data_IF_986505403168
#
_entry.id   IF_986505403168
#
_cell.length_a   1.000
_cell.length_b   1.000
_cell.length_c   1.000
_cell.angle_alpha   90.00
_cell.angle_beta   90.00
_cell.angle_gamma   90.00
#
_symmetry.space_group_name_H-M   'P 1'
#
loop_
_entity.id
_entity.type
_entity.pdbx_description
1 polymer ?
#
# COMPACT_ATOMS: atom_id res chain seq x y z
N UNK A 1 -45.15 23.61 41.26
CA UNK A 1 -46.08 22.52 40.11
C UNK A 1 -45.33 22.62 38.66
N UNK A 2 -45.69 21.86 38.03
CA UNK A 2 -45.24 21.47 36.43
C UNK A 2 -43.55 21.90 36.16
N UNK A 3 -42.56 20.88 36.57
CA UNK A 3 -42.31 19.81 35.71
C UNK A 3 -41.94 20.17 34.74
N UNK A 4 -40.32 19.05 34.05
CA UNK A 4 -39.85 19.45 33.32
C UNK A 4 -40.43 18.59 32.02
N UNK A 5 -39.62 19.05 30.70
CA UNK A 5 -39.82 18.21 29.65
C UNK A 5 -38.64 18.67 28.67
N UNK A 6 -37.64 18.03 29.03
CA UNK A 6 -36.32 17.63 28.55
C UNK A 6 -36.55 16.82 27.10
N UNK A 7 -36.53 17.52 26.10
CA UNK A 7 -36.86 16.21 24.64
C UNK A 7 -35.29 15.95 24.92
N UNK A 8 -35.00 14.80 25.40
CA UNK A 8 -33.66 14.24 24.47
C UNK A 8 -33.85 13.69 23.06
N UNK A 9 -33.34 14.71 22.14
CA UNK A 9 -33.43 14.65 20.95
C UNK A 9 -32.27 13.54 21.29
N UNK A 10 -32.50 11.75 21.23
CA UNK A 10 -31.31 11.01 20.48
C UNK A 10 -31.38 11.19 19.13
N UNK A 11 -29.82 11.83 18.92
CA UNK A 11 -30.00 11.44 17.55
C UNK A 11 -29.17 10.35 17.14
N UNK A 12 -29.90 9.19 16.00
CA UNK A 12 -29.42 8.41 15.55
C UNK A 12 -27.86 8.21 15.52
N UNK A 13 -26.96 8.32 15.48
CA UNK A 13 -25.71 7.56 14.56
C UNK A 13 -25.50 7.46 13.79
N UNK A 14 -25.61 8.37 12.87
CA UNK A 14 -25.15 8.03 11.84
C UNK A 14 -23.48 8.07 11.36
N UNK A 15 -22.56 7.01 11.25
CA UNK A 15 -21.25 6.63 11.10
C UNK A 15 -20.40 7.58 10.88
N UNK A 16 -19.29 8.31 11.30
CA UNK A 16 -18.40 8.42 10.67
C UNK A 16 -17.86 7.60 9.93
N UNK A 17 -16.99 7.97 8.80
CA UNK A 17 -15.63 7.05 8.41
C UNK A 17 -14.96 6.16 9.42
N UNK A 18 -15.96 5.41 9.96
CA UNK A 18 -15.38 4.27 11.45
C UNK A 18 -14.60 3.51 10.81
N UNK A 19 -13.38 3.15 10.84
CA UNK A 19 -12.78 2.36 10.96
C UNK A 19 -13.53 0.97 11.20
N UNK A 20 -14.34 0.19 10.04
CA UNK A 20 -15.49 0.25 10.57
C UNK A 20 -15.23 -1.52 10.44
N UNK A 21 -14.41 -2.27 9.98
CA UNK A 21 -13.59 -3.80 9.74
C UNK A 21 -12.84 -4.56 11.09
N UNK A 22 -12.76 -5.15 11.91
CA UNK A 22 -11.87 -5.97 12.44
C UNK A 22 -10.52 -6.46 11.44
N UNK A 23 -9.39 -6.76 12.03
CA UNK A 23 -8.38 -7.09 11.02
C UNK A 23 -8.15 -7.70 10.27
N UNK A 24 -8.55 -7.79 9.24
CA UNK A 24 -8.06 -9.11 7.74
C UNK A 24 -7.03 -9.41 7.83
N UNK A 25 -7.03 -10.79 7.11
CA UNK A 25 -5.86 -11.56 6.88
C UNK A 25 -5.77 -11.38 5.47
N UNK A 26 -4.31 -10.57 4.72
CA UNK A 26 -4.83 -10.93 3.37
C UNK A 26 -2.82 -11.48 3.28
N UNK A 27 -2.95 -12.91 2.41
CA UNK A 27 -1.87 -13.41 2.32
C UNK A 27 -1.42 -13.00 0.79
N UNK A 28 -0.01 -12.37 1.00
CA UNK A 28 0.45 -12.39 -0.41
C UNK A 28 1.49 -13.76 -0.24
N UNK A 29 1.73 -14.11 -1.62
CA UNK A 29 2.66 -15.19 -1.75
C UNK A 29 2.47 -16.01 -3.37
N UNK A 30 3.58 -16.11 -3.78
CA UNK A 30 4.98 -15.04 -3.91
C UNK A 30 4.89 -14.58 -5.04
N UNK A 31 5.79 -13.74 -6.17
CA UNK A 31 5.88 -13.95 -7.35
C UNK A 31 6.21 -15.93 -7.72
N UNK A 32 6.40 -15.43 -9.16
CA UNK A 32 7.60 -16.71 -9.24
C UNK A 32 6.98 -18.02 -9.09
N UNK A 33 4.89 -17.97 -9.27
CA UNK A 33 4.48 -19.57 -8.86
C UNK A 33 4.82 -20.73 -9.34
N UNK A 34 4.45 -21.21 -10.63
CA UNK A 34 4.31 -22.27 -11.11
C UNK A 34 4.48 -22.21 -12.67
N UNK A 35 5.14 -23.08 -13.04
CA UNK A 35 5.44 -23.47 -14.77
C UNK A 35 4.31 -24.70 -15.06
N UNK A 36 4.78 -26.23 -15.52
CA UNK A 36 4.62 -27.20 -15.57
C UNK A 36 4.60 -27.68 -14.22
N UNK A 37 4.05 -28.64 -13.70
CA UNK A 37 4.36 -29.70 -12.39
C UNK A 37 3.55 -29.73 -10.95
N UNK A 38 2.67 -28.56 -10.78
CA UNK A 38 2.33 -28.58 -9.19
C UNK A 38 3.22 -27.67 -8.48
N UNK A 39 4.77 -27.29 -8.83
CA UNK A 39 4.77 -26.36 -7.96
C UNK A 39 4.16 -25.23 -7.15
N UNK A 40 3.66 -24.26 -7.67
CA UNK A 40 2.57 -23.80 -6.24
C UNK A 40 1.72 -24.60 -5.67
N UNK A 41 1.68 -25.89 -5.64
CA UNK A 41 0.57 -27.00 -4.92
C UNK A 41 0.98 -26.72 -3.37
N UNK A 42 2.05 -26.31 -2.82
CA UNK A 42 2.24 -26.47 -1.53
C UNK A 42 2.41 -25.09 -1.16
N UNK A 43 2.69 -24.01 -1.61
CA UNK A 43 2.22 -23.01 -1.19
C UNK A 43 0.68 -22.52 -1.45
N UNK A 44 -0.06 -22.86 -2.15
CA UNK A 44 -1.50 -23.14 -1.66
C UNK A 44 -2.04 -23.64 -0.66
N UNK A 45 -1.15 -25.02 -0.61
CA UNK A 45 -2.32 -25.53 0.89
C UNK A 45 -2.01 -24.60 1.62
N UNK A 46 -0.94 -23.42 2.06
CA UNK A 46 -0.37 -22.38 3.19
C UNK A 46 -2.08 -21.90 3.22
N UNK A 47 -2.33 -20.94 1.94
CA UNK A 47 -3.36 -20.37 1.78
C UNK A 47 -4.94 -20.95 1.75
N UNK A 48 -4.65 -22.05 1.49
CA UNK A 48 -6.29 -22.69 2.19
C UNK A 48 -6.25 -23.17 3.78
N UNK A 49 -5.18 -23.66 4.20
CA UNK A 49 -5.07 -23.40 5.71
C UNK A 49 -5.26 -22.16 6.58
N UNK A 50 -5.06 -21.20 5.87
CA UNK A 50 -4.74 -19.43 6.41
C UNK A 50 -6.28 -19.02 6.50
N UNK A 51 -7.25 -19.44 5.24
CA UNK A 51 -8.76 -18.92 4.85
C UNK A 51 -8.54 -17.48 4.76
N UNK A 52 -7.79 -16.81 3.78
CA UNK A 52 -7.39 -14.94 4.04
C UNK A 52 -8.63 -14.59 3.45
N UNK A 53 -8.89 -13.43 3.93
CA UNK A 53 -9.65 -12.46 3.36
C UNK A 53 -9.40 -11.97 1.55
N UNK A 54 -8.23 -11.88 1.80
CA UNK A 54 -7.30 -11.58 0.19
C UNK A 54 -6.11 -12.38 -0.24
N UNK A 55 -6.12 -12.92 -2.01
CA UNK A 55 -5.11 -13.25 -1.98
C UNK A 55 -4.17 -11.76 -3.11
N UNK A 56 -2.85 -11.92 -3.21
CA UNK A 56 -2.15 -11.27 -3.67
C UNK A 56 -0.90 -12.19 -4.30
N UNK A 57 -1.10 -12.57 -5.55
CA UNK A 57 0.36 -12.40 -6.16
C UNK A 57 1.57 -11.09 -7.13
N UNK A 58 2.67 -12.06 -6.83
CA UNK A 58 3.13 -10.74 -7.21
C UNK A 58 3.94 -10.02 -8.70
N UNK A 59 2.99 -10.76 -9.28
CA UNK A 59 3.87 -11.22 -10.78
C UNK A 59 4.45 -12.79 -11.06
N UNK A 60 4.93 -13.02 -12.30
CA UNK A 60 5.08 -14.62 -12.69
C UNK A 60 3.99 -15.43 -12.04
N UNK A 61 2.65 -15.20 -12.73
CA UNK A 61 1.77 -16.10 -12.24
C UNK A 61 2.11 -17.36 -12.74
N UNK A 62 2.08 -17.76 -13.82
CA UNK A 62 2.43 -18.78 -14.73
C UNK A 62 3.00 -18.74 -15.92
N UNK A 63 4.21 -19.82 -15.66
CA UNK A 63 5.98 -19.27 -16.07
C UNK A 63 5.47 -20.35 -17.72
N UNK A 64 6.33 -20.39 -18.90
CA UNK A 64 6.83 -19.39 -19.36
C UNK A 64 6.56 -18.33 -19.59
N UNK A 65 5.59 -18.25 -20.67
CA UNK A 65 5.04 -16.72 -21.15
C UNK A 65 3.43 -16.58 -21.27
N UNK A 66 2.99 -17.19 -20.26
CA UNK A 66 1.51 -16.48 -19.62
C UNK A 66 0.76 -17.02 -20.31
N UNK A 67 0.69 -18.17 -21.23
CA UNK A 67 0.08 -18.79 -22.14
C UNK A 67 -1.51 -19.12 -21.37
N UNK A 68 -2.85 -18.81 -21.93
CA UNK A 68 -3.76 -19.01 -21.32
C UNK A 68 -4.58 -20.62 -20.97
N UNK A 69 -3.75 -21.37 -21.90
CA UNK A 69 -3.88 -22.86 -22.03
C UNK A 69 -2.90 -23.36 -20.73
N UNK A 70 -1.76 -22.83 -20.29
CA UNK A 70 -1.18 -22.79 -18.78
C UNK A 70 -1.72 -22.36 -18.18
N UNK A 71 -2.50 -21.19 -17.97
CA UNK A 71 -3.18 -20.73 -16.70
C UNK A 71 -4.22 -22.05 -16.54
N UNK A 72 -4.48 -22.39 -17.79
CA UNK A 72 -5.70 -23.19 -17.44
C UNK A 72 -5.32 -24.85 -16.91
N UNK A 73 -4.51 -25.24 -17.23
CA UNK A 73 -3.78 -26.59 -16.80
C UNK A 73 -4.29 -26.96 -15.46
N UNK A 74 -4.40 -28.22 -15.42
CA UNK A 74 -4.42 -28.81 -13.51
C UNK A 74 -2.94 -28.90 -12.91
N UNK A 75 -1.85 -28.78 -14.11
CA UNK A 75 -0.66 -29.10 -13.15
C UNK A 75 0.10 -27.63 -13.22
N UNK A 76 -0.60 -26.16 -13.73
CA UNK A 76 0.17 -25.21 -13.47
C UNK A 76 -0.93 -24.20 -12.52
N UNK A 77 -1.08 -23.34 -13.11
CA UNK A 77 -1.67 -22.39 -12.00
C UNK A 77 -3.20 -22.61 -11.76
N UNK A 78 -3.84 -22.76 -12.27
CA UNK A 78 -5.58 -23.41 -12.30
C UNK A 78 -5.21 -24.72 -11.02
N UNK A 79 -4.54 -25.40 -11.10
CA UNK A 79 -4.44 -26.81 -10.74
C UNK A 79 -3.84 -26.39 -8.88
N UNK A 80 -3.42 -25.24 -8.58
CA UNK A 80 -2.85 -24.65 -7.15
C UNK A 80 -3.78 -23.67 -7.23
N UNK A 81 -2.87 -22.12 -7.27
CA UNK A 81 -3.75 -20.97 -6.92
C UNK A 81 -4.88 -20.14 -7.19
N UNK A 82 -5.23 -21.09 -8.65
CA UNK A 82 -6.23 -20.85 -9.52
C UNK A 82 -7.65 -20.90 -8.45
N UNK A 83 -7.66 -21.86 -7.59
CA UNK A 83 -8.68 -21.99 -6.52
C UNK A 83 -9.02 -21.00 -5.48
N UNK A 84 -7.99 -20.16 -5.61
CA UNK A 84 -8.44 -18.97 -5.06
C UNK A 84 -8.71 -17.39 -5.73
N UNK A 85 -8.61 -17.70 -7.30
CA UNK A 85 -8.47 -16.77 -8.03
C UNK A 85 -10.06 -15.96 -7.72
N UNK A 86 -11.17 -16.22 -6.82
CA UNK A 86 -12.91 -14.97 -6.34
C UNK A 86 -11.61 -14.42 -5.55
N UNK A 87 -10.79 -14.60 -5.03
CA UNK A 87 -10.04 -13.47 -3.61
C UNK A 87 -8.53 -13.05 -4.37
N UNK A 88 -8.42 -13.34 -5.36
CA UNK A 88 -6.88 -13.40 -5.79
C UNK A 88 -7.28 -11.67 -6.82
N UNK A 89 -5.67 -10.86 -6.07
CA UNK A 89 -5.45 -9.52 -6.94
C UNK A 89 -4.06 -9.43 -7.77
N UNK A 90 -4.28 -10.00 -9.01
CA UNK A 90 -2.73 -10.40 -9.24
C UNK A 90 -2.02 -8.90 -9.79
N UNK A 91 -0.75 -8.79 -9.86
CA UNK A 91 0.42 -8.09 -10.31
C UNK A 91 0.56 -9.11 -12.01
N UNK A 92 1.08 -7.92 -12.34
CA UNK A 92 1.66 -8.81 -13.68
C UNK A 92 3.22 -8.99 -14.05
N UNK A 93 3.64 -10.16 -14.54
CA UNK A 93 5.07 -10.21 -14.10
C UNK A 93 5.86 -10.15 -15.56
N UNK A 94 6.89 -10.46 -15.72
CA UNK A 94 7.60 -10.04 -17.20
C UNK A 94 7.38 -11.78 -18.03
N UNK A 95 7.18 -12.82 -16.82
CA UNK A 95 7.08 -14.34 -17.68
C UNK A 95 5.15 -13.73 -17.86
N UNK A 96 4.41 -13.53 -17.47
CA UNK A 96 3.39 -12.79 -17.62
C UNK A 96 2.54 -12.02 -19.16
N UNK A 97 3.55 -11.16 -19.28
CA UNK A 97 3.88 -10.06 -20.42
C UNK A 97 5.23 -10.59 -21.12
N UNK A 98 5.37 -11.45 -21.26
CA UNK A 98 6.17 -11.88 -22.30
C UNK A 98 5.25 -12.08 -24.01
N UNK A 99 6.03 -11.23 -24.67
CA UNK A 99 5.06 -11.48 -26.72
C UNK A 99 5.55 -12.86 -27.32
N UNK A 100 4.94 -13.79 -26.85
CA UNK A 100 5.24 -14.89 -27.73
C UNK A 100 3.80 -15.40 -28.66
N UNK A 101 3.88 -16.50 -29.53
CA UNK A 101 3.31 -17.41 -30.43
C UNK A 101 1.49 -17.57 -29.80
N UNK A 102 1.94 -17.70 -28.08
CA UNK A 102 0.46 -18.14 -27.26
C UNK A 102 0.03 -17.06 -26.44
N UNK A 103 0.85 -16.21 -26.47
CA UNK A 103 0.69 -14.67 -25.65
C UNK A 103 1.00 -13.38 -25.95
N UNK A 104 0.09 -12.62 -27.15
CA UNK A 104 0.43 -11.37 -27.37
C UNK A 104 -0.24 -10.16 -26.20
N UNK A 105 0.37 -9.55 -26.09
CA UNK A 105 0.33 -8.15 -25.58
C UNK A 105 -0.18 -8.94 -24.09
N UNK A 106 0.21 -9.72 -23.43
CA UNK A 106 -0.38 -10.52 -21.88
C UNK A 106 -1.76 -11.08 -21.97
N UNK A 107 -2.63 -11.41 -23.45
CA UNK A 107 -3.74 -11.82 -23.20
C UNK A 107 -4.27 -13.18 -22.82
N UNK A 108 -3.83 -14.02 -22.63
CA UNK A 108 -3.64 -15.33 -21.77
C UNK A 108 -3.57 -14.93 -20.03
N UNK A 109 -2.98 -14.36 -19.90
CA UNK A 109 -2.99 -12.89 -18.10
C UNK A 109 -3.87 -12.50 -18.17
N UNK A 110 -4.41 -11.53 -18.74
CA UNK A 110 -5.87 -11.46 -18.93
C UNK A 110 -7.16 -12.16 -18.86
N UNK A 111 -6.83 -12.77 -19.98
CA UNK A 111 -8.02 -13.95 -20.23
C UNK A 111 -8.25 -15.12 -19.27
N UNK A 112 -7.06 -15.38 -18.44
CA UNK A 112 -7.34 -16.10 -17.21
C UNK A 112 -7.98 -14.80 -15.93
N UNK A 113 -7.45 -13.80 -15.72
CA UNK A 113 -8.17 -12.79 -14.82
C UNK A 113 -9.23 -12.61 -14.65
N UNK A 114 -9.58 -11.67 -15.39
CA UNK A 114 -10.79 -10.96 -15.93
C UNK A 114 -11.17 -11.81 -17.39
N UNK A 115 -11.08 -12.66 -17.45
CA UNK A 115 -12.30 -13.74 -18.24
C UNK A 115 -12.04 -13.55 -19.86
N UNK A 116 -12.17 -14.15 -20.42
CA UNK A 116 -11.74 -14.24 -22.04
C UNK A 116 -13.50 -13.58 -22.58
N UNK A 117 -12.79 -12.45 -23.83
CA UNK A 117 -13.81 -11.99 -24.34
C UNK A 117 -14.21 -10.89 -23.31
N UNK A 118 -13.87 -10.22 -22.02
CA UNK A 118 -13.97 -9.13 -20.85
C UNK A 118 -14.32 -7.28 -21.58
N UNK A 119 -14.26 -7.65 -22.87
CA UNK A 119 -14.44 -6.59 -23.62
C UNK A 119 -13.38 -5.51 -23.25
N UNK A 120 -13.82 -4.15 -22.72
CA UNK A 120 -12.59 -2.87 -22.52
C UNK A 120 -13.32 -3.40 -20.79
N UNK A 121 -12.26 -4.49 -19.95
CA UNK A 121 -12.61 -4.01 -18.79
C UNK A 121 -11.88 -3.07 -18.55
N UNK A 122 -12.03 -2.02 -16.97
CA UNK A 122 -10.88 -0.85 -17.07
C UNK A 122 -10.64 -1.09 -15.73
N UNK A 123 -10.38 -0.48 -14.67
CA UNK A 123 -9.66 -0.48 -13.50
C UNK A 123 -10.34 -1.50 -12.45
N UNK A 124 -11.55 -1.35 -12.66
CA UNK A 124 -12.69 -2.17 -11.96
C UNK A 124 -12.78 -4.06 -11.66
N UNK A 125 -11.78 -4.23 -12.97
CA UNK A 125 -11.47 -5.57 -12.72
C UNK A 125 -10.17 -6.21 -12.07
N UNK A 126 -10.29 -7.79 -11.59
CA UNK A 126 -9.28 -8.15 -11.21
C UNK A 126 -7.89 -7.76 -11.39
N UNK A 127 -7.71 -8.00 -12.93
CA UNK A 127 -5.87 -7.75 -12.94
C UNK A 127 -5.70 -6.09 -13.64
N UNK A 128 -6.84 -4.90 -13.46
CA UNK A 128 -6.59 -3.94 -14.04
C UNK A 128 -7.69 -3.92 -15.58
N UNK A 129 -6.86 -2.77 -16.20
CA UNK A 129 -7.60 -2.48 -17.68
C UNK A 129 -6.18 -3.48 -18.72
N UNK A 130 -6.77 -3.90 -19.50
CA UNK A 130 -5.93 -4.78 -20.69
C UNK A 130 -5.27 -4.10 -21.09
N UNK A 131 -3.79 -4.66 -21.38
CA UNK A 131 -3.01 -3.64 -22.19
C UNK A 131 -1.94 -2.93 -20.61
N UNK A 132 -2.65 -2.56 -19.48
CA UNK A 132 -2.24 -1.86 -18.97
C UNK A 132 -1.84 -2.57 -17.55
N UNK A 133 -2.49 -3.39 -17.15
CA UNK A 133 -2.53 -3.83 -15.70
C UNK A 133 -1.92 -3.56 -14.39
N UNK A 134 -2.20 -1.80 -14.15
CA UNK A 134 -2.27 -1.37 -12.92
C UNK A 134 -3.80 -0.75 -12.54
N UNK A 135 -3.82 -0.95 -11.51
CA UNK A 135 -5.28 -0.81 -10.72
C UNK A 135 -5.40 -0.34 -9.18
N UNK A 136 -6.29 -0.26 -8.68
CA UNK A 136 -6.15 0.07 -6.82
C UNK A 136 -7.74 -0.49 -6.63
N UNK A 137 -7.64 -0.99 -5.26
CA UNK A 137 -9.09 -1.45 -4.56
C UNK A 137 -8.55 -0.96 -3.47
N UNK A 138 -10.22 -1.55 -2.59
CA UNK A 138 -10.14 -1.15 -1.05
C UNK A 138 -10.61 -2.66 -0.52
N UNK A 139 -9.65 -3.07 0.42
CA UNK A 139 -10.76 -3.98 1.25
C UNK A 139 -10.18 -3.71 2.74
N UNK A 140 -11.46 -3.87 3.51
CA UNK A 140 -11.20 -3.48 4.90
C UNK A 140 -11.16 -1.86 4.76
N UNK A 141 -9.88 -1.75 5.84
CA UNK A 141 -9.77 -0.03 6.22
C UNK A 141 -7.97 -0.03 5.44
N UNK A 142 -7.88 -0.37 4.24
CA UNK A 142 -6.73 -0.21 3.78
C UNK A 142 -7.25 -0.25 2.16
N UNK A 143 -5.91 1.01 1.46
CA UNK A 143 -6.11 1.26 -0.23
C UNK A 143 -5.40 0.05 -0.27
N UNK A 144 -5.08 -0.35 -1.65
CA UNK A 144 -4.51 -1.42 -2.28
C UNK A 144 -4.01 -0.86 -3.72
N UNK A 145 -2.95 -0.36 -4.04
CA UNK A 145 -2.23 -0.41 -5.43
C UNK A 145 -1.23 -1.32 -6.09
N UNK A 146 -1.55 -1.76 -7.41
CA UNK A 146 -1.17 -2.44 -7.98
C UNK A 146 -0.05 -2.15 -9.04
N UNK A 147 1.01 -2.06 -9.29
CA UNK A 147 1.53 -1.68 -10.50
C UNK A 147 1.99 -2.36 -11.14
N UNK A 148 2.26 -2.03 -12.81
CA UNK A 148 3.10 -3.00 -13.86
C UNK A 148 4.53 -2.26 -13.85
N UNK A 149 5.76 -3.38 -13.60
CA UNK A 149 6.71 -2.84 -13.58
C UNK A 149 7.28 -3.48 -14.75
N UNK A 150 6.64 -4.32 -15.74
CA UNK A 150 6.91 -3.95 -17.41
C UNK A 150 6.74 -2.75 -18.04
N UNK A 151 6.88 -1.87 -17.31
CA UNK A 151 7.03 -0.75 -17.56
C UNK A 151 7.90 0.45 -17.75
N UNK A 152 8.68 0.34 -18.32
CA UNK A 152 10.09 0.95 -18.08
C UNK A 152 11.67 0.96 -19.37
N UNK A 153 10.95 0.98 -20.16
CA UNK A 153 11.69 1.70 -21.29
C UNK A 153 12.93 0.30 -21.75
N UNK A 154 12.74 -1.16 -20.87
CA UNK A 154 13.85 -1.94 -21.41
C UNK A 154 13.22 -2.82 -22.74
N UNK A 155 13.87 -3.92 -23.13
CA UNK A 155 13.27 -4.42 -24.05
C UNK A 155 12.42 -5.18 -23.93
N UNK A 156 11.55 -5.09 -22.98
CA UNK A 156 10.26 -5.91 -22.25
C UNK A 156 9.09 -4.62 -22.17
N UNK A 157 9.12 -3.49 -22.53
CA UNK A 157 8.54 -2.56 -22.39
C UNK A 157 6.87 -3.26 -22.49
N UNK A 158 5.89 -3.16 -21.76
CA UNK A 158 4.61 -3.64 -22.13
C UNK A 158 3.65 -2.34 -22.29
N UNK A 159 3.47 -1.27 -20.99
CA UNK A 159 3.14 -0.84 -20.90
C UNK A 159 3.27 1.07 -21.17
N UNK A 160 2.57 1.91 -20.85
CA UNK A 160 2.98 3.29 -21.23
C UNK A 160 3.46 3.78 -19.29
N UNK A 161 4.59 3.67 -19.52
CA UNK A 161 4.84 4.48 -18.05
C UNK A 161 4.58 5.50 -17.69
N UNK A 162 4.14 6.74 -18.67
CA UNK A 162 3.87 8.03 -18.23
C UNK A 162 2.23 8.24 -17.86
N UNK A 163 1.43 6.61 -18.17
CA UNK A 163 0.06 7.04 -17.94
C UNK A 163 -0.19 6.21 -16.94
N UNK A 164 1.11 5.30 -16.19
CA UNK A 164 1.21 4.88 -15.24
C UNK A 164 0.98 5.85 -13.64
N UNK A 165 1.87 6.39 -14.20
CA UNK A 165 2.87 7.60 -13.07
C UNK A 165 1.61 8.51 -12.96
N UNK A 166 0.93 8.87 -14.49
CA UNK A 166 -0.12 9.92 -14.25
C UNK A 166 -1.61 9.49 -13.20
N UNK A 167 -1.64 8.17 -13.94
CA UNK A 167 -2.93 7.64 -12.92
C UNK A 167 -2.63 7.01 -11.51
N UNK A 168 -1.10 6.69 -11.12
CA UNK A 168 -1.31 6.69 -9.63
C UNK A 168 -1.02 8.24 -8.91
N UNK A 169 -0.49 9.04 -9.37
CA UNK A 169 -0.69 10.01 -9.11
C UNK A 169 -2.38 10.78 -8.27
N UNK A 170 -3.42 10.26 -9.12
CA UNK A 170 -4.33 10.63 -9.08
C UNK A 170 -5.34 9.75 -8.07
N UNK A 171 -4.52 8.74 -8.19
CA UNK A 171 -5.26 7.44 -7.51
C UNK A 171 -4.55 7.83 -6.11
N UNK A 172 -3.30 8.37 -5.99
CA UNK A 172 -2.64 8.63 -4.34
C UNK A 172 -3.84 9.78 -3.72
N UNK A 173 -4.14 10.85 -4.76
CA UNK A 173 -4.67 12.06 -4.13
C UNK A 173 -6.05 12.12 -4.37
N UNK A 174 -6.67 10.67 -4.88
CA UNK A 174 -8.09 10.38 -4.14
C UNK A 174 -8.33 9.49 -3.24
N UNK A 175 -7.41 8.67 -2.64
CA UNK A 175 -7.54 7.93 -1.06
C UNK A 175 -7.85 8.50 -0.18
N UNK A 176 -8.73 8.06 0.63
CA UNK A 176 -8.94 8.72 1.88
C UNK A 176 -8.75 7.77 2.63
N UNK A 177 -8.00 6.00 2.74
CA UNK A 177 -8.00 5.18 3.32
C UNK A 177 -6.30 5.72 4.42
N UNK A 178 -6.41 5.34 5.54
CA UNK A 178 -5.22 5.90 6.70
C UNK A 178 -3.92 4.63 6.17
N UNK A 179 -4.55 3.51 6.02
CA UNK A 179 -3.39 3.07 5.47
C UNK A 179 -3.42 2.28 4.25
N UNK A 180 -1.74 2.26 3.60
CA UNK A 180 -2.16 1.97 1.42
C UNK A 180 -0.81 0.99 1.68
N UNK A 181 -1.46 -0.46 1.03
CA UNK A 181 -0.20 -1.04 0.62
C UNK A 181 0.29 -1.00 -1.23
N UNK A 182 1.34 -0.76 -1.40
CA UNK A 182 1.48 -0.84 -3.07
C UNK A 182 2.13 -2.17 -3.39
N UNK A 183 2.08 -3.02 -4.40
CA UNK A 183 2.79 -4.13 -5.15
C UNK A 183 2.96 -4.18 -6.25
N UNK A 184 3.93 -4.74 -6.76
CA UNK A 184 4.36 -4.97 -8.26
C UNK A 184 5.43 -6.05 -8.40
N UNK A 185 6.39 -6.65 -9.32
CA UNK A 185 7.07 -7.53 -9.55
C UNK A 185 8.10 -7.29 -9.09
N UNK A 186 8.67 -6.18 -10.35
CA UNK A 186 10.30 -6.31 -10.01
C UNK A 186 11.07 -5.54 -8.83
N UNK A 187 12.17 -6.11 -7.77
CA UNK A 187 11.86 -4.99 -6.60
C UNK A 187 13.20 -3.79 -6.94
N UNK A 188 12.80 -3.17 -6.40
CA UNK A 188 13.66 -2.16 -6.37
C UNK A 188 15.11 -2.25 -6.04
N UNK A 189 15.43 -3.07 -4.50
CA UNK A 189 16.15 -3.95 -4.38
C UNK A 189 16.08 -5.46 -3.71
N UNK A 190 17.24 -6.08 -4.21
CA UNK A 190 17.36 -7.43 -3.98
C UNK A 190 18.75 -7.97 -3.63
N UNK A 191 18.43 -8.80 -2.36
CA UNK A 191 20.16 -9.80 -2.39
C UNK A 191 20.59 -10.72 -2.86
N UNK A 192 20.48 -10.78 -4.27
CA UNK A 192 20.86 -12.09 -4.92
C UNK A 192 21.45 -11.58 -5.91
N UNK A 193 22.21 -12.10 -6.86
CA UNK A 193 23.07 -11.84 -8.01
C UNK A 193 22.15 -12.50 -9.54
N UNK A 194 20.85 -12.59 -9.04
CA UNK A 194 20.85 -13.31 -10.51
C UNK A 194 19.72 -12.19 -11.49
N UNK A 195 19.64 -11.13 -11.03
CA UNK A 195 18.79 -10.21 -12.18
C UNK A 195 19.23 -9.08 -11.73
N UNK A 196 20.69 -8.58 -11.49
CA UNK A 196 21.26 -7.29 -11.19
C UNK A 196 20.73 -6.31 -12.35
N UNK A 197 21.03 -6.66 -13.71
CA UNK A 197 20.81 -6.09 -15.07
C UNK A 197 19.70 -5.31 -14.53
N UNK A 198 18.02 -5.50 -14.14
CA UNK A 198 17.27 -5.24 -13.41
C UNK A 198 16.58 -4.88 -12.56
N UNK A 199 17.53 -4.75 -11.35
CA UNK A 199 17.32 -4.53 -9.97
C UNK A 199 17.23 -3.31 -10.10
N UNK A 200 15.98 -2.37 -9.51
CA UNK A 200 15.77 -0.47 -9.67
C UNK A 200 15.47 0.25 -10.27
N UNK A 201 15.56 -0.46 -11.17
CA UNK A 201 15.06 -0.05 -13.15
C UNK A 201 13.82 0.75 -12.70
N UNK A 202 12.81 -0.33 -11.89
CA UNK A 202 11.50 0.72 -12.31
C UNK A 202 11.11 1.35 -11.29
N UNK A 203 12.25 2.54 -10.27
CA UNK A 203 12.14 2.96 -9.22
C UNK A 203 13.28 4.14 -9.56
N UNK A 204 13.99 3.95 -11.25
CA UNK A 204 14.86 4.97 -11.73
C UNK A 204 14.32 6.12 -12.28
N UNK A 205 14.62 7.32 -12.27
CA UNK A 205 13.22 8.53 -12.76
C UNK A 205 12.84 8.57 -14.11
N UNK A 206 11.48 8.55 -14.35
CA UNK A 206 11.46 8.06 -15.92
C UNK A 206 11.76 9.70 -16.38
N UNK A 207 12.31 9.90 -17.61
CA UNK A 207 12.39 11.21 -18.06
C UNK A 207 13.22 12.38 -17.24
N UNK A 208 13.30 12.07 -16.30
CA UNK A 208 13.89 13.29 -15.81
C UNK A 208 13.23 13.61 -14.25
N UNK A 209 11.87 13.11 -14.31
CA UNK A 209 11.02 13.37 -13.15
C UNK A 209 11.02 12.68 -11.59
N UNK A 210 9.65 12.41 -10.99
CA UNK A 210 9.64 11.77 -10.07
C UNK A 210 9.63 10.18 -10.50
N UNK A 211 10.20 9.42 -9.64
CA UNK A 211 9.92 7.74 -9.89
C UNK A 211 8.55 7.21 -9.35
N UNK A 212 8.28 6.00 -9.62
CA UNK A 212 7.29 5.42 -8.96
C UNK A 212 7.59 5.50 -7.21
N UNK A 213 8.46 5.32 -6.72
CA UNK A 213 8.84 5.05 -5.65
C UNK A 213 8.53 6.83 -4.61
N UNK A 214 9.18 7.73 -5.24
CA UNK A 214 9.25 8.51 -4.57
C UNK A 214 7.74 9.15 -4.60
N UNK A 215 6.92 9.07 -5.89
CA UNK A 215 5.57 9.24 -5.61
C UNK A 215 4.73 8.58 -4.21
N UNK A 216 4.92 6.88 -4.18
CA UNK A 216 4.03 6.37 -3.09
C UNK A 216 4.87 6.63 -1.38
N UNK A 217 6.26 7.05 -1.66
CA UNK A 217 6.40 8.15 -0.33
C UNK A 217 6.05 9.04 0.29
N UNK A 218 6.16 10.36 -0.85
CA UNK A 218 4.52 11.34 -0.71
C UNK A 218 3.47 11.07 -0.92
N UNK A 219 2.78 9.93 -1.64
CA UNK A 219 1.49 9.61 -0.94
C UNK A 219 1.26 8.91 0.22
N UNK A 220 2.22 8.60 1.30
CA UNK A 220 2.47 8.52 2.48
C UNK A 220 1.92 6.75 2.49
N UNK A 221 2.40 5.91 1.50
CA UNK A 221 2.12 4.75 1.25
C UNK A 221 3.19 3.79 2.16
N UNK A 222 2.85 3.11 3.14
CA UNK A 222 3.37 2.30 4.35
C UNK A 222 3.73 1.08 3.91
N UNK A 223 3.61 0.26 2.97
CA UNK A 223 4.03 -0.86 2.57
C UNK A 223 4.10 -1.07 1.41
N UNK A 224 5.42 -1.94 0.79
CA UNK A 224 5.41 -2.20 -0.65
C UNK A 224 5.97 -3.84 -0.72
N UNK A 225 5.21 -4.38 -1.54
CA UNK A 225 5.33 -6.19 -1.94
C UNK A 225 6.27 -6.22 -3.21
N UNK A 226 6.70 -7.14 -3.58
CA UNK A 226 7.71 -7.29 -4.23
C UNK A 226 7.85 -8.79 -4.66
N UNK A 227 8.37 -9.57 -6.03
CA UNK A 227 8.65 -10.58 -6.14
C UNK A 227 9.89 -11.35 -7.16
N UNK A 228 9.98 -11.34 -8.24
CA UNK A 228 10.79 -11.78 -9.38
C UNK A 228 12.31 -12.35 -8.68
N UNK A 229 12.69 -11.95 -7.54
CA UNK A 229 13.89 -12.88 -7.28
C UNK A 229 13.40 -13.57 -6.48
N UNK A 230 13.99 -14.70 -6.58
CA UNK A 230 13.52 -15.97 -6.13
C UNK A 230 13.84 -16.42 -4.63
N UNK A 231 13.48 -15.29 -3.63
CA UNK A 231 13.76 -15.65 -2.31
C UNK A 231 13.09 -14.67 -1.42
N UNK A 232 13.12 -14.66 -0.06
CA UNK A 232 12.00 -14.21 0.79
C UNK A 232 13.40 -12.90 1.41
N UNK A 233 13.16 -11.92 1.37
CA UNK A 233 13.38 -10.77 2.04
C UNK A 233 12.82 -9.65 2.88
N UNK A 234 13.22 -9.26 3.84
CA UNK A 234 12.22 -8.06 4.44
C UNK A 234 13.32 -6.98 5.09
N UNK A 235 13.20 -6.01 4.98
CA UNK A 235 13.81 -4.52 5.09
C UNK A 235 12.83 -3.71 6.17
N UNK A 236 13.81 -2.80 6.93
CA UNK A 236 13.29 -1.94 6.96
C UNK A 236 12.76 -0.73 6.27
N UNK A 237 11.98 0.29 7.28
CA UNK A 237 11.57 1.45 6.46
C UNK A 237 12.76 2.07 5.34
N UNK A 238 12.46 2.16 4.26
CA UNK A 238 13.54 2.77 3.07
C UNK A 238 13.06 4.50 3.16
N UNK A 239 13.85 5.21 2.62
CA UNK A 239 13.84 6.47 2.42
C UNK A 239 13.25 6.76 1.25
N UNK A 240 12.51 8.47 0.91
CA UNK A 240 12.53 8.57 -0.28
C UNK A 240 13.27 8.39 -1.94
N UNK A 241 14.45 8.20 -1.53
CA UNK A 241 15.22 7.98 -2.74
C UNK A 241 15.39 6.24 -2.65
N UNK A 242 14.50 5.51 -1.75
CA UNK A 242 14.29 3.96 -2.49
C UNK A 242 15.78 3.11 -2.08
N UNK A 243 16.74 3.64 -1.04
CA UNK A 243 18.37 3.29 -1.14
C UNK A 243 18.81 2.73 0.43
N UNK A 244 18.46 3.36 1.24
CA UNK A 244 18.93 3.35 2.57
C UNK A 244 17.81 3.28 3.54
N UNK A 245 17.74 2.91 4.46
CA UNK A 245 16.94 2.71 5.89
C UNK A 245 16.67 4.17 6.39
N UNK A 246 15.12 4.52 6.50
CA UNK A 246 14.54 5.67 7.49
C UNK A 246 13.08 5.63 8.21
N UNK A 247 13.30 5.24 9.98
CA UNK A 247 12.48 5.49 10.07
C UNK A 247 11.04 6.10 10.12
N UNK A 248 11.69 6.88 9.00
CA UNK A 248 10.32 7.97 8.17
C UNK A 248 9.41 7.32 7.23
N UNK A 249 10.20 5.87 6.53
CA UNK A 249 10.44 5.83 5.38
C UNK A 249 9.17 4.31 4.89
N UNK A 250 8.78 3.83 3.81
CA UNK A 250 7.98 2.79 3.13
C UNK A 250 8.88 1.77 3.55
N UNK A 251 8.16 0.30 4.37
CA UNK A 251 8.55 -1.11 4.48
C UNK A 251 7.97 -1.54 3.36
N UNK A 252 9.05 -2.11 2.65
CA UNK A 252 9.15 -3.26 1.92
C UNK A 252 9.45 -4.46 2.46
N UNK A 253 8.98 -5.81 1.49
CA UNK A 253 9.80 -7.10 1.32
C UNK A 253 9.68 -7.44 -0.15
N UNK A 254 10.45 -8.30 -0.32
CA UNK A 254 10.57 -9.32 -1.65
C UNK A 254 9.77 -10.81 -1.30
N UNK A 255 9.26 -11.05 -1.92
CA UNK A 255 8.33 -12.63 -1.86
C UNK A 255 8.17 -13.51 -2.97
N UNK A 256 9.41 -13.77 -3.68
CA UNK A 256 9.58 -14.52 -4.80
C UNK A 256 9.85 -16.37 -4.55
N UNK A 257 9.14 -16.69 -3.34
CA UNK A 257 9.22 -18.04 -2.89
C UNK A 257 7.93 -18.82 -2.99
N UNK A 258 7.21 -18.10 -4.57
CA UNK A 258 6.15 -19.18 -4.52
C UNK A 258 6.03 -20.38 -5.61
N UNK A 259 6.96 -21.21 -6.06
CA UNK A 259 7.35 -22.25 -6.56
C UNK A 259 8.47 -22.65 -7.22
N UNK A 260 8.59 -21.59 -8.04
CA UNK A 260 9.49 -21.65 -9.11
C UNK A 260 11.38 -21.47 -8.55
N UNK A 261 11.86 -22.39 -8.53
CA UNK A 261 13.29 -22.80 -7.36
C UNK A 261 13.77 -21.57 -7.44
N UNK A 262 14.37 -21.55 -5.56
CA UNK A 262 14.89 -20.16 -4.70
C UNK A 262 16.35 -20.00 -5.43
N UNK A 263 16.83 -18.09 -5.44
CA UNK A 263 18.09 -17.77 -5.90
C UNK A 263 18.81 -17.96 -4.36
N UNK A 264 20.08 -18.25 -4.39
CA UNK A 264 20.66 -17.51 -3.26
C UNK A 264 20.82 -16.29 -2.68
N UNK A 265 20.82 -15.86 -1.49
CA UNK A 265 21.38 -14.43 -1.16
C UNK A 265 22.69 -14.65 -1.21
N UNK A 266 23.55 -13.32 -1.93
CA UNK A 266 24.73 -13.38 -2.14
C UNK A 266 25.15 -12.10 -1.62
N UNK A 267 24.46 -11.53 -0.82
CA UNK A 267 24.43 -10.06 -0.82
C UNK A 267 24.30 -9.73 0.60
N UNK A 268 23.98 -8.75 1.31
CA UNK A 268 23.78 -7.27 2.24
C UNK A 268 23.44 -6.50 1.88
N UNK A 269 22.22 -5.81 1.72
CA UNK A 269 21.87 -4.35 1.30
C UNK A 269 21.33 -4.07 2.31
N UNK A 270 20.97 -2.55 2.52
CA UNK A 270 20.76 -2.03 3.69
C UNK A 270 19.63 -1.71 4.19
N UNK A 271 19.10 -1.57 5.25
CA UNK A 271 18.22 -2.17 6.50
C UNK A 271 17.14 -3.43 6.33
N UNK A 272 18.18 -4.68 5.67
CA UNK A 272 17.76 -5.88 4.94
C UNK A 272 17.84 -6.10 6.18
N UNK A 273 16.98 -7.02 7.25
CA UNK A 273 16.39 -7.70 8.42
C UNK A 273 16.49 -8.89 8.81
N UNK A 274 15.59 -9.78 7.45
CA UNK A 274 15.36 -11.06 7.12
C UNK A 274 15.52 -11.63 5.89
N UNK A 275 16.00 -12.81 5.58
CA UNK A 275 16.12 -13.11 4.59
C UNK A 275 16.06 -14.76 4.62
N UNK A 276 15.56 -15.62 3.29
CA UNK A 276 15.54 -17.46 3.15
C UNK A 276 15.52 -17.49 1.57
N UNK A 277 16.14 -18.15 1.41
CA UNK A 277 16.79 -19.21 -0.07
C UNK A 277 16.70 -20.02 0.10
N UNK A 278 16.35 -21.04 1.31
CA UNK A 278 16.11 -22.69 1.25
C UNK A 278 14.72 -22.91 1.63
N UNK A 279 13.60 -21.83 2.14
CA UNK A 279 11.99 -21.83 1.98
C UNK A 279 11.06 -21.66 1.01
N UNK A 280 10.23 -22.84 0.40
CA UNK A 280 9.22 -21.98 -0.13
C UNK A 280 8.30 -21.50 0.70
N UNK A 281 7.66 -20.56 0.69
CA UNK A 281 6.27 -20.07 1.43
C UNK A 281 5.56 -18.68 0.87
N UNK A 282 4.87 -18.48 1.57
CA UNK A 282 4.06 -16.88 1.59
C UNK A 282 4.25 -16.02 3.14
N UNK A 283 3.93 -14.62 2.32
CA UNK A 283 3.94 -13.66 3.60
C UNK A 283 2.73 -13.52 3.81
N UNK A 284 2.04 -13.86 4.68
CA UNK A 284 0.35 -13.42 5.90
C UNK A 284 0.74 -12.14 6.51
N UNK A 285 -0.32 -11.55 6.16
CA UNK A 285 -0.14 -10.10 6.43
C UNK A 285 -1.90 -10.15 7.33
N UNK A 286 -1.66 -9.59 8.72
CA UNK A 286 -3.00 -9.32 9.19
C UNK A 286 -2.84 -7.38 9.43
N UNK A 287 -4.08 -7.21 8.32
CA UNK A 287 -3.95 -5.98 8.28
C UNK A 287 -4.94 -5.16 9.49
N UNK A 288 -4.87 -4.09 10.60
CA UNK A 288 -5.36 -3.66 11.36
C UNK A 288 -5.54 -2.74 10.66
N UNK A 289 -6.30 -1.58 10.96
CA UNK A 289 -7.06 -0.02 10.81
C UNK A 289 -6.13 0.77 10.75
N UNK A 290 -5.32 0.64 11.52
CA UNK A 290 -3.86 1.70 11.32
C UNK A 290 -2.38 1.17 12.19
N UNK A 291 -2.93 -0.27 11.46
CA UNK A 291 -1.07 -1.00 12.25
C UNK A 291 -1.58 -2.34 10.98
N UNK A 292 0.04 -3.57 10.85
CA UNK A 292 -0.24 -4.22 10.36
C UNK A 292 1.14 -5.49 11.22
N UNK A 293 0.51 -6.54 11.46
CA UNK A 293 1.43 -7.31 11.44
C UNK A 293 2.10 -8.63 10.04
N UNK A 294 3.73 -8.95 10.09
CA UNK A 294 3.58 -9.76 8.74
C UNK A 294 4.57 -10.96 9.49
N UNK A 295 4.17 -11.98 8.70
CA UNK A 295 5.15 -13.50 9.05
C UNK A 295 4.66 -13.98 7.38
N UNK A 296 6.07 -14.73 7.23
CA UNK A 296 6.93 -15.01 6.35
C UNK A 296 6.36 -17.00 6.22
N UNK A 297 5.37 -17.78 5.82
CA UNK A 297 4.86 -18.78 6.74
C UNK A 297 6.00 -19.61 5.78
N UNK A 298 6.55 -20.42 6.11
CA UNK A 298 7.09 -21.44 5.18
C UNK A 298 6.45 -22.68 4.74
N UNK A 299 6.09 -23.29 3.94
CA UNK A 299 5.98 -25.03 3.45
C UNK A 299 6.07 -25.93 4.54
N UNK A 300 7.34 -25.99 4.80
CA UNK A 300 7.99 -27.12 5.99
C UNK A 300 7.44 -26.42 7.00
N UNK A 301 6.99 -25.41 7.32
CA UNK A 301 6.18 -24.99 8.91
C UNK A 301 7.49 -24.54 9.90
N UNK A 302 8.71 -24.61 9.15
CA UNK A 302 9.95 -24.46 9.97
C UNK A 302 10.55 -23.44 9.33
N UNK A 303 11.26 -22.06 9.57
CA UNK A 303 11.76 -21.04 8.97
C UNK A 303 13.41 -21.20 9.21
N UNK A 304 13.91 -21.47 8.11
CA UNK A 304 15.66 -21.84 7.98
C UNK A 304 16.47 -20.70 7.50
N UNK A 305 15.56 -19.70 7.25
CA UNK A 305 16.27 -18.14 7.05
C UNK A 305 17.02 -17.48 7.99
N UNK A 306 17.79 -16.16 7.80
CA UNK A 306 17.84 -15.15 9.04
C UNK A 306 17.00 -14.17 8.73
N UNK A 307 17.66 -14.18 10.61
CA UNK A 307 16.55 -12.59 10.98
C UNK A 307 15.20 -13.41 11.37
N UNK A 308 14.35 -12.30 12.09
CA UNK A 308 12.94 -12.79 11.99
C UNK A 308 12.00 -13.09 10.89
N UNK A 309 11.32 -14.26 10.79
CA UNK A 309 10.46 -13.83 9.68
C UNK A 309 8.70 -13.65 10.24
N UNK A 310 8.79 -12.77 11.69
CA UNK A 310 7.87 -11.83 11.80
C UNK A 310 7.77 -10.67 12.05
N UNK A 311 7.50 -9.52 11.85
CA UNK A 311 7.11 -8.22 12.03
C UNK A 311 6.29 -7.53 12.23
N UNK A 312 5.77 -6.42 12.91
CA UNK A 312 4.41 -5.42 12.73
C UNK A 312 5.16 -4.11 13.05
N UNK A 313 4.06 -2.82 12.06
CA UNK A 313 4.50 -1.63 12.26
C UNK A 313 3.09 -1.00 12.18
N UNK A 314 3.24 0.20 12.99
CA UNK A 314 1.75 0.91 12.45
C UNK A 314 2.10 1.85 11.13
N UNK A 315 1.05 1.85 10.22
CA UNK A 315 0.94 2.44 9.15
C UNK A 315 1.38 3.95 9.34
N UNK A 316 2.69 4.46 8.57
CA UNK A 316 3.10 5.68 8.25
C UNK A 316 1.60 6.54 8.58
N UNK A 317 1.73 7.25 9.77
CA UNK A 317 1.18 9.01 9.98
C UNK A 317 1.58 9.49 8.67
N UNK A 318 1.52 9.58 7.38
CA UNK A 318 2.48 10.02 6.64
C UNK A 318 3.57 11.05 6.82
N UNK A 319 4.26 10.96 6.50
CA UNK A 319 5.52 11.65 7.34
C UNK A 319 5.96 13.24 6.36
N UNK A 320 4.44 13.46 6.32
CA UNK A 320 4.41 15.08 5.87
C UNK A 320 5.66 15.84 6.69
N UNK A 321 6.75 16.02 6.51
CA UNK A 321 7.56 17.09 6.87
C UNK A 321 6.70 18.06 7.58
N UNK A 322 7.23 17.91 8.69
CA UNK A 322 7.31 19.19 9.45
C UNK A 322 8.22 19.87 9.85
N UNK A 323 8.04 21.04 8.79
CA UNK A 323 9.47 22.00 8.45
C UNK A 323 9.61 22.73 9.81
N UNK A 324 9.18 23.36 10.84
CA UNK A 324 8.91 24.20 11.32
C UNK A 324 9.59 23.79 12.93
N UNK A 325 8.78 22.28 12.97
CA UNK A 325 9.10 21.72 14.38
C UNK A 325 7.97 21.56 15.34
N UNK A 326 6.59 22.20 14.91
CA UNK A 326 5.59 23.14 15.40
C UNK A 326 4.37 21.50 15.55
N UNK A 327 4.45 20.23 15.65
CA UNK A 327 3.57 19.13 15.73
C UNK A 327 2.81 19.07 14.48
N UNK A 328 2.99 19.65 13.74
CA UNK A 328 1.90 19.74 12.45
C UNK A 328 2.54 19.66 10.97
N UNK A 329 2.39 18.73 10.09
CA UNK A 329 2.70 18.11 9.21
C UNK A 329 2.61 19.29 7.93
N UNK A 330 3.92 19.36 7.16
CA UNK A 330 3.40 20.40 6.04
C UNK A 330 1.88 20.20 5.60
N UNK A 331 1.77 19.18 5.09
CA UNK A 331 0.52 18.74 4.44
C UNK A 331 -1.06 19.32 5.19
N UNK A 332 -0.74 18.39 6.61
CA UNK A 332 -2.03 18.74 6.88
C UNK A 332 -1.99 20.93 7.13
N UNK A 333 -1.04 21.90 7.10
CA UNK A 333 -0.45 22.56 7.19
C UNK A 333 -1.73 23.20 6.14
N UNK A 334 -1.08 22.65 4.59
CA UNK A 334 -1.03 23.24 3.37
C UNK A 334 -2.86 22.78 3.19
N UNK A 335 -3.52 22.26 4.29
CA UNK A 335 -5.04 22.19 4.09
C UNK A 335 -5.62 22.94 4.96
N UNK A 336 -4.88 23.02 6.54
CA UNK A 336 -5.74 24.04 6.89
C UNK A 336 -5.55 25.27 6.83
N UNK A 337 -4.47 25.73 5.96
CA UNK A 337 -3.99 26.90 5.32
C UNK A 337 -3.27 27.91 6.37
N UNK A 338 -2.05 26.75 6.86
CA UNK A 338 -1.28 27.88 7.93
C UNK A 338 0.53 27.59 6.64
N UNK A 339 1.19 28.37 7.22
CA UNK A 339 2.43 28.52 7.35
C UNK A 339 3.73 27.12 7.68
N UNK A 340 3.61 26.62 6.70
CA UNK A 340 4.48 25.35 7.35
C UNK A 340 6.21 25.52 7.44
N UNK A 341 6.25 26.67 7.28
CA UNK A 341 7.85 27.36 7.57
C UNK A 341 7.80 27.87 8.84
N UNK A 342 6.80 28.60 9.35
CA UNK A 342 6.89 29.45 10.26
C UNK A 342 6.18 28.74 12.08
N UNK A 343 6.90 27.97 13.05
CA UNK A 343 6.30 27.54 14.10
C UNK A 343 5.23 28.03 15.29
N UNK A 344 5.08 29.70 14.61
CA UNK A 344 4.82 30.38 15.23
C UNK A 344 4.37 31.71 14.58
N UNK A 345 3.08 32.74 15.16
CA UNK A 345 2.57 33.19 14.70
C UNK A 345 1.17 33.57 13.85
N UNK A 346 0.79 34.30 13.23
CA UNK A 346 -0.17 34.50 12.00
C UNK A 346 -0.25 33.54 11.66
N UNK A 347 -1.30 32.42 11.29
CA UNK A 347 -1.25 31.53 10.09
C UNK A 347 -0.40 30.88 9.87
N UNK A 348 0.43 30.26 11.03
CA UNK A 348 1.32 29.47 11.16
C UNK A 348 1.44 28.45 12.85
N UNK A 349 0.94 28.70 13.63
CA UNK A 349 0.58 27.51 14.46
C UNK A 349 -1.37 27.42 14.87
N UNK A 350 -1.10 25.84 14.28
CA UNK A 350 -2.43 25.42 14.52
C UNK A 350 -1.89 25.11 16.29
N UNK A 351 -2.80 24.75 16.90
CA UNK A 351 -4.49 25.59 17.36
C UNK A 351 -4.74 26.63 17.35
N UNK A 352 -4.14 27.74 17.36
CA UNK A 352 -4.09 28.96 17.55
C UNK A 352 -5.31 30.02 16.85
N UNK A 353 -6.38 29.33 17.30
CA UNK A 353 -7.30 29.40 15.91
C UNK A 353 -7.86 31.19 15.92
N UNK A 354 -7.65 32.06 17.27
CA UNK A 354 -8.20 33.48 17.33
C UNK A 354 -6.62 33.94 17.00
N UNK A 355 -5.56 33.68 16.90
CA UNK A 355 -3.84 34.44 16.80
C UNK A 355 -3.60 35.03 18.28
N UNK A 356 -4.17 34.55 19.06
CA UNK A 356 -3.86 35.32 20.94
C UNK A 356 -2.64 34.78 21.26
N UNK A 357 -1.72 33.93 20.84
CA UNK A 357 -0.41 33.26 21.12
C UNK A 357 -0.63 32.57 21.95
N UNK A 358 -2.17 31.62 22.50
CA UNK A 358 -2.29 31.00 23.60
C UNK A 358 -3.22 30.05 22.74
N UNK A 359 -3.08 28.83 23.50
CA UNK A 359 -4.37 27.39 22.94
C UNK A 359 -4.86 27.21 24.22
N UNK A 360 -5.84 27.51 24.46
CA UNK A 360 -7.35 27.87 25.32
C UNK A 360 -8.44 27.64 24.80
N UNK A 361 -9.35 27.94 26.02
CA UNK A 361 -11.10 27.57 25.27
C UNK A 361 -11.28 28.76 24.31
N UNK A 362 -10.94 30.16 24.41
CA UNK A 362 -11.60 30.41 23.27
C UNK A 362 -10.86 29.75 22.08
N UNK A 363 -9.74 29.53 21.54
CA UNK A 363 -10.08 28.29 20.47
C UNK A 363 -11.26 27.70 19.66
N UNK A 364 -11.16 26.62 21.06
CA UNK A 364 -12.43 25.81 20.72
C UNK A 364 -13.93 26.39 20.21
N UNK A 365 -14.19 28.01 21.30
CA UNK A 365 -15.14 28.51 21.18
C UNK A 365 -15.49 28.62 19.59
N UNK A 366 -14.40 28.53 18.69
CA UNK A 366 -14.22 29.42 17.23
C UNK A 366 -14.85 27.86 16.70
N UNK A 367 -14.13 26.96 16.91
CA UNK A 367 -14.35 25.24 16.50
C UNK A 367 -16.33 25.27 16.15
N UNK A 368 -16.98 25.59 17.52
CA UNK A 368 -18.04 25.17 18.01
C UNK A 368 -19.11 25.57 17.23
N UNK A 369 -19.15 26.63 15.90
CA UNK A 369 -19.95 27.08 15.20
C UNK A 369 -20.25 26.24 14.42
N UNK A 370 -19.02 25.27 13.65
CA UNK A 370 -19.25 24.41 12.53
C UNK A 370 -19.00 23.09 12.93
N UNK A 371 -19.38 22.71 13.83
CA UNK A 371 -19.57 21.81 14.09
C UNK A 371 -20.52 20.83 13.53
N UNK A 372 -19.67 19.43 12.61
CA UNK A 372 -20.42 18.66 11.92
C UNK A 372 -20.70 19.16 10.47
N UNK A 373 -19.74 20.21 10.00
CA UNK A 373 -20.22 20.68 8.66
C UNK A 373 -18.53 19.67 7.99
N UNK A 374 -19.00 19.46 6.70
CA UNK A 374 -17.89 18.87 6.21
C UNK A 374 -17.05 20.15 5.11
N UNK A 375 -15.22 19.65 4.82
CA UNK A 375 -14.78 20.96 4.47
C UNK A 375 -14.56 20.92 3.26
N UNK A 376 -15.01 21.26 1.92
CA UNK A 376 -16.39 22.46 2.24
C UNK A 376 -17.55 22.08 2.67
N UNK A 377 -18.76 22.94 3.28
CA UNK A 377 -18.58 24.65 3.00
C UNK A 377 -17.83 24.95 4.53
N UNK A 378 -17.58 23.72 5.44
CA UNK A 378 -16.96 24.52 6.51
C UNK A 378 -15.43 25.08 6.76
N UNK A 379 -14.92 26.04 7.61
CA UNK A 379 -13.43 26.43 7.03
C UNK A 379 -12.34 25.76 7.20
N UNK A 380 -11.83 25.16 6.69
CA UNK A 380 -10.17 24.53 6.43
C UNK A 380 -9.47 24.47 7.88
N UNK A 381 -9.45 25.89 8.23
CA UNK A 381 -8.71 25.97 9.26
C UNK A 381 -9.36 25.53 10.82
N UNK A 382 -10.40 24.62 10.79
CA UNK A 382 -11.00 24.11 11.67
C UNK A 382 -10.81 22.55 11.88
N UNK A 383 -10.81 22.55 10.71
CA UNK A 383 -10.53 20.69 10.62
C UNK A 383 -9.04 20.29 10.69
N UNK A 384 -8.24 19.87 11.97
CA UNK A 384 -7.15 20.19 11.80
C UNK A 384 -6.59 18.63 12.86
N UNK A 385 -7.82 17.90 13.14
CA UNK A 385 -7.57 16.35 12.80
C UNK A 385 -8.11 15.40 12.12
N UNK A 386 -7.53 13.89 11.84
CA UNK A 386 -6.54 13.77 12.23
C UNK A 386 -5.12 14.21 10.91
N UNK A 387 -3.73 14.21 10.82
CA UNK A 387 -2.90 14.41 10.02
C UNK A 387 -3.04 13.90 8.92
N UNK A 388 -2.72 13.86 7.83
CA UNK A 388 -3.81 15.08 7.30
C UNK A 388 -5.13 14.75 7.69
N UNK A 389 -5.67 16.24 7.43
CA UNK A 389 -7.12 16.33 8.28
C UNK A 389 -8.23 15.54 6.98
N UNK A 390 -9.43 15.05 7.84
CA UNK A 390 -9.75 14.27 7.05
C UNK A 390 -11.15 15.02 5.94
N UNK A 391 -11.28 16.35 6.12
CA UNK A 391 -12.67 16.83 5.58
C UNK A 391 -13.61 17.26 6.41
N UNK A 392 -13.45 17.46 7.59
CA UNK A 392 -14.77 17.06 8.55
C UNK A 392 -14.45 18.03 9.80
N UNK A 393 -15.25 18.71 10.44
CA UNK A 393 -14.80 19.19 11.73
C UNK A 393 -16.08 18.61 12.86
N UNK A 394 -14.93 18.23 13.64
CA UNK A 394 -15.54 16.83 14.83
C UNK A 394 -15.33 17.28 16.14
N UNK A 395 -15.87 16.67 16.96
CA UNK A 395 -15.34 16.61 18.21
C UNK A 395 -14.46 15.55 18.97
N UNK A 396 -14.10 14.84 18.13
CA UNK A 396 -13.66 13.23 18.56
C UNK A 396 -11.98 13.64 18.25
N UNK A 397 -11.70 13.94 17.10
CA UNK A 397 -10.54 14.37 16.30
C UNK A 397 -9.81 15.34 16.60
N UNK A 398 -10.50 17.19 16.07
CA UNK A 398 -10.05 17.84 16.11
C UNK A 398 -9.99 18.64 17.41
N UNK A 399 -11.14 18.19 17.96
CA UNK A 399 -10.75 19.05 20.09
C UNK A 399 -9.92 18.27 20.92
N UNK A 400 -9.69 16.75 20.43
CA UNK A 400 -9.26 16.21 21.45
C UNK A 400 -7.64 16.58 21.14
N UNK A 401 -7.29 17.16 19.72
CA UNK A 401 -5.86 17.50 19.26
C UNK A 401 -5.58 18.81 19.99
N UNK A 402 -6.42 19.66 19.95
CA UNK A 402 -6.86 21.04 20.74
C UNK A 402 -6.22 20.53 22.28
N UNK A 403 -7.12 19.99 23.09
CA UNK A 403 -7.53 20.03 24.34
C UNK A 403 -6.12 19.12 24.65
N UNK A 404 -5.44 18.57 24.04
CA UNK A 404 -3.93 17.90 24.24
C UNK A 404 -2.80 19.28 24.38
N UNK A 405 -3.22 20.35 23.62
CA UNK A 405 -2.27 21.34 24.08
C UNK A 405 -2.65 22.53 24.45
N UNK A 406 -3.77 22.58 25.67
CA UNK A 406 -3.69 23.72 26.29
C UNK A 406 -2.61 24.11 27.18
N UNK A 407 -2.94 25.62 27.31
CA UNK A 407 -2.05 26.11 28.30
C UNK A 407 -0.30 26.29 27.21
N UNK A 408 -0.44 25.51 26.46
CA UNK A 408 0.99 25.94 25.94
C UNK A 408 0.90 27.23 24.70
N UNK A 409 1.83 28.06 24.84
CA UNK A 409 2.17 29.36 24.15
C UNK A 409 2.94 29.40 22.98
N UNK A 410 3.13 30.12 22.42
CA UNK A 410 3.75 30.59 21.20
C UNK A 410 4.73 31.43 21.53
N UNK A 411 6.32 31.16 21.60
CA UNK A 411 7.19 31.82 21.76
C UNK A 411 8.50 32.20 20.84
#
# INVERSE_FOLDING_TARGET
>A
MALAGLVLVAALLASDARQTHGAITVVAGAGDITDTGNQGVATANLINNLNPDGVITLGDNQYQDGCLSSFQSRSGYSGSWGAFKSKTRPAIGNHDSHTTSCSTAANGYFDYFNGVGSGTCDYTCRAGKRGEGWYSYDLGDWHFIVLNSECNGTAYDFCDHTAQLDWLTNDLAANTKFCTLAYWHRPIVAPSSVHTDDEGHFADPYMGGDNVWQKLYDGGVDLVLQGHDHLFASYDRYNRAGNDADPNGIRHFIVGTGGVGLYAVSETKPGQNATDDADLGILKLTLNPASYSCEFVPVDGSYSGTGSPTGSDSCRMGSARDSDGDTWSDVAEGIIGTDPHAACGVNAWPPDINNDRFVDIGDISHLTGDFGDSVPPGPARYNIAPDPPDRFIDVIGDISRMTGLFGKRCS
#
